data_IF_619811670710
#
_entry.id   IF_619811670710
#
_cell.length_a   1.000
_cell.length_b   1.000
_cell.length_c   1.000
_cell.angle_alpha   90.00
_cell.angle_beta   90.00
_cell.angle_gamma   90.00
#
_symmetry.space_group_name_H-M   'P 1'
#
loop_
_entity.id
_entity.type
_entity.pdbx_description
1 polymer ?
#
# COMPACT_ATOMS: atom_id res chain seq x y z
N UNK A 1 17.27 0.17 19.48
CA UNK A 1 16.49 -0.51 18.95
C UNK A 1 15.84 0.48 17.73
N UNK A 2 16.63 0.48 16.58
CA UNK A 2 16.44 0.67 15.03
C UNK A 2 15.07 0.88 14.76
N UNK A 3 14.26 1.67 15.03
CA UNK A 3 12.64 1.87 14.31
C UNK A 3 12.74 1.81 13.05
N UNK A 4 12.89 0.75 12.83
CA UNK A 4 12.07 0.61 11.45
C UNK A 4 11.55 1.26 10.38
N UNK A 5 11.82 1.54 9.44
CA UNK A 5 11.23 2.70 8.73
C UNK A 5 10.37 2.89 7.65
N UNK A 6 9.11 3.03 8.26
CA UNK A 6 7.79 2.95 7.40
C UNK A 6 7.35 3.61 6.65
N UNK A 7 6.88 3.18 5.57
CA UNK A 7 6.06 3.83 4.29
C UNK A 7 4.82 3.50 4.12
N UNK A 8 3.86 4.67 4.82
CA UNK A 8 2.35 4.64 4.56
C UNK A 8 2.37 5.28 2.87
N UNK A 9 1.35 4.75 2.04
CA UNK A 9 0.88 4.76 1.58
C UNK A 9 -0.81 4.98 0.96
N UNK A 10 -1.25 5.82 0.74
CA UNK A 10 -2.71 5.77 0.60
C UNK A 10 -3.19 4.87 -1.00
N UNK A 11 -3.82 4.58 -1.05
CA UNK A 11 -4.36 3.11 -2.08
C UNK A 11 -6.01 3.66 -2.51
N UNK A 12 -6.08 3.50 -3.74
CA UNK A 12 -7.68 2.92 -3.65
C UNK A 12 -8.10 1.28 -3.61
N UNK A 13 -6.76 0.72 -3.90
CA UNK A 13 -7.06 -0.54 -3.65
C UNK A 13 -7.67 -1.38 -2.61
N UNK A 14 -8.04 -1.98 -2.12
CA UNK A 14 -8.59 -2.62 -0.85
C UNK A 14 -7.52 -3.70 -0.37
N UNK A 15 -7.34 -3.46 1.20
CA UNK A 15 -6.37 -4.34 1.79
C UNK A 15 -6.27 -5.68 1.35
N UNK A 16 -7.06 -6.24 0.76
CA UNK A 16 -7.15 -7.82 0.75
C UNK A 16 -6.64 -7.60 -0.83
N UNK A 17 -6.89 -7.29 -1.77
CA UNK A 17 -6.46 -7.06 -3.15
C UNK A 17 -5.11 -6.81 -2.55
N UNK A 18 -4.30 -6.15 -2.40
CA UNK A 18 -3.09 -5.19 -2.26
C UNK A 18 -1.78 -6.60 -1.51
N UNK A 19 -2.70 -7.27 -0.48
CA UNK A 19 -1.57 -8.25 -0.23
C UNK A 19 -1.85 -9.34 -0.67
N UNK A 20 -2.80 -9.74 -1.52
CA UNK A 20 -3.08 -10.80 -2.21
C UNK A 20 -2.17 -10.85 -3.60
N UNK A 21 -1.86 -9.66 -3.73
CA UNK A 21 -1.54 -9.28 -5.26
C UNK A 21 0.65 -9.15 -4.66
N UNK A 22 0.73 -9.19 -3.70
CA UNK A 22 2.12 -8.83 -3.17
C UNK A 22 2.16 -10.65 -2.88
N UNK A 23 1.52 -11.57 -1.98
CA UNK A 23 1.26 -12.82 -1.87
C UNK A 23 1.91 -13.65 -3.59
N UNK A 24 1.18 -13.48 -4.38
CA UNK A 24 1.16 -13.77 -5.86
C UNK A 24 2.46 -13.32 -6.31
N UNK A 25 3.14 -12.45 -6.07
CA UNK A 25 4.48 -11.76 -6.13
C UNK A 25 5.75 -12.56 -5.56
N UNK A 26 5.38 -13.06 -4.68
CA UNK A 26 6.72 -13.79 -3.65
C UNK A 26 6.19 -15.37 -3.73
N UNK A 27 5.07 -15.58 -4.29
CA UNK A 27 4.65 -17.00 -4.73
C UNK A 27 5.98 -17.13 -6.24
N UNK A 28 5.55 -16.50 -6.97
CA UNK A 28 5.92 -16.39 -8.32
C UNK A 28 7.19 -16.05 -8.64
N UNK A 29 8.33 -15.80 -7.34
CA UNK A 29 9.48 -15.32 -7.21
C UNK A 29 10.23 -16.73 -6.34
N UNK A 30 9.20 -17.89 -5.80
CA UNK A 30 9.63 -18.77 -4.68
C UNK A 30 9.28 -18.32 -3.49
N UNK A 31 9.42 -17.61 -2.93
CA UNK A 31 9.69 -17.18 -1.75
C UNK A 31 9.05 -17.52 -0.23
N UNK A 32 8.96 -18.01 0.47
CA UNK A 32 8.59 -18.14 2.01
C UNK A 32 8.04 -17.21 2.41
N UNK A 33 6.93 -16.97 2.96
CA UNK A 33 5.93 -16.24 3.35
C UNK A 33 5.27 -16.35 4.90
N UNK A 34 5.50 -15.26 6.08
CA UNK A 34 4.33 -15.42 7.11
C UNK A 34 3.38 -14.45 6.89
N UNK A 35 2.39 -14.73 7.29
CA UNK A 35 1.21 -13.93 7.53
C UNK A 35 0.86 -13.62 8.86
N UNK A 36 0.52 -12.31 9.20
CA UNK A 36 0.53 -11.48 10.69
C UNK A 36 -0.80 -11.17 10.50
N UNK A 37 -1.53 -11.59 11.27
CA UNK A 37 -2.85 -10.73 11.69
C UNK A 37 -2.61 -10.03 12.81
N UNK A 38 -3.21 -8.53 12.65
CA UNK A 38 -3.02 -7.60 14.16
C UNK A 38 -4.07 -6.56 13.98
N UNK A 39 -4.06 -5.64 15.07
CA UNK A 39 -5.20 -5.01 15.38
C UNK A 39 -4.57 -3.14 15.32
N UNK A 40 -4.85 -2.30 14.24
CA UNK A 40 -4.08 -1.04 14.64
C UNK A 40 -4.76 -0.23 15.07
N UNK A 41 -4.74 0.94 16.13
CA UNK A 41 -5.49 2.13 16.66
C UNK A 41 -5.54 2.52 15.65
N UNK A 42 -6.34 2.95 14.78
CA UNK A 42 -6.43 4.25 13.91
C UNK A 42 -7.70 5.45 14.66
N UNK A 43 -7.33 6.79 14.72
CA UNK A 43 -8.44 8.01 14.94
C UNK A 43 -9.47 7.99 14.20
N UNK A 44 -10.35 7.79 14.33
CA UNK A 44 -11.83 8.78 14.14
C UNK A 44 -12.19 10.45 14.29
N UNK A 45 -12.17 11.34 13.71
CA UNK A 45 -13.09 12.63 14.21
C UNK A 45 -14.61 12.43 13.47
N UNK A 46 -15.19 12.65 14.58
CA UNK A 46 -16.65 12.88 14.11
C UNK A 46 -16.34 14.45 15.33
N UNK A 47 -17.35 15.36 14.55
CA UNK A 47 -17.42 16.49 15.72
C UNK A 47 -17.45 16.62 17.17
N UNK A 48 -15.93 17.04 17.27
CA UNK A 48 -15.51 17.36 19.05
C UNK A 48 -15.19 16.14 19.68
N UNK A 49 -14.94 15.45 19.19
CA UNK A 49 -14.29 13.99 20.25
C UNK A 49 -13.63 12.91 18.78
N UNK A 50 -11.88 12.54 19.32
CA UNK A 50 -11.03 11.71 18.96
C UNK A 50 -11.77 10.55 19.33
N UNK A 51 -12.09 9.15 18.68
CA UNK A 51 -12.32 8.14 18.75
C UNK A 51 -11.74 7.15 18.35
N UNK A 52 -10.34 6.45 19.21
CA UNK A 52 -9.78 5.70 18.66
C UNK A 52 -10.59 4.06 17.98
N UNK A 53 -10.18 3.99 17.18
CA UNK A 53 -10.64 2.53 16.66
C UNK A 53 -9.64 1.48 16.70
N UNK A 54 -10.14 0.35 16.86
CA UNK A 54 -9.21 -0.72 16.49
C UNK A 54 -9.75 -1.57 14.84
N UNK A 55 -8.67 -0.79 13.92
CA UNK A 55 -8.75 -1.42 12.53
C UNK A 55 -8.34 -2.84 12.26
N UNK A 56 -8.90 -4.09 11.83
CA UNK A 56 -8.31 -5.29 11.18
C UNK A 56 -6.97 -4.94 10.77
N UNK A 57 -5.83 -5.49 10.47
CA UNK A 57 -4.50 -5.16 9.57
C UNK A 57 -4.58 -6.61 9.07
N UNK A 58 -3.97 -6.73 7.58
CA UNK A 58 -4.07 -7.48 6.67
C UNK A 58 -1.98 -7.80 6.87
N UNK A 59 -1.27 -8.16 7.04
CA UNK A 59 -0.02 -8.55 7.02
C UNK A 59 0.93 -9.62 6.01
N UNK A 60 1.46 -9.27 5.43
CA UNK A 60 2.65 -10.71 5.15
C UNK A 60 4.06 -10.05 5.40
N UNK A 61 4.90 -11.34 5.81
CA UNK A 61 6.27 -10.46 5.70
C UNK A 61 7.09 -11.68 4.93
N UNK A 62 8.39 -11.42 4.35
CA UNK A 62 9.22 -12.04 3.19
C UNK A 62 10.01 -12.78 4.35
N UNK A 63 10.12 -14.18 4.42
CA UNK A 63 11.56 -14.89 5.22
C UNK A 63 12.32 -15.57 4.51
N UNK A 64 12.49 -15.63 2.98
CA UNK A 64 13.38 -16.04 2.75
C UNK A 64 13.94 -14.62 1.16
N UNK A 65 14.77 -15.02 0.58
CA UNK A 65 15.03 -14.30 -0.79
C UNK A 65 15.75 -12.99 -0.25
N UNK A 66 16.25 -12.31 -1.57
CA UNK A 66 16.96 -10.89 -1.44
C UNK A 66 16.15 -10.07 -0.88
N UNK A 67 14.67 -10.28 -0.82
CA UNK A 67 13.92 -9.36 -0.06
C UNK A 67 13.73 -9.78 1.71
N UNK A 68 14.21 -10.73 2.17
CA UNK A 68 14.00 -10.97 3.69
C UNK A 68 13.91 -9.74 4.56
N UNK A 69 13.04 -10.25 5.49
CA UNK A 69 12.61 -8.96 6.47
C UNK A 69 11.50 -7.92 5.58
N UNK A 70 11.19 -7.94 4.12
CA UNK A 70 10.05 -7.03 3.52
C UNK A 70 8.96 -7.49 4.54
N UNK A 71 8.20 -6.63 5.09
CA UNK A 71 7.05 -6.35 5.42
C UNK A 71 5.99 -5.26 4.82
N UNK A 72 4.81 -6.14 4.45
CA UNK A 72 3.58 -5.37 4.26
C UNK A 72 2.86 -5.65 4.92
N UNK A 73 1.93 -4.68 5.69
CA UNK A 73 0.55 -4.35 6.46
C UNK A 73 -0.64 -3.43 5.46
N UNK A 74 -1.75 -3.87 5.47
CA UNK A 74 -2.48 -3.36 4.46
C UNK A 74 -3.89 -2.81 5.76
N UNK A 75 -4.89 -2.07 5.79
CA UNK A 75 -5.55 -1.90 6.45
C UNK A 75 -6.68 -0.49 5.19
N UNK A 76 -7.72 -0.42 6.43
CA UNK A 76 -9.05 0.39 5.78
C UNK A 76 -8.89 1.60 7.21
N UNK A 77 -9.28 2.67 7.03
CA UNK A 77 -9.10 3.64 7.74
C UNK A 77 -10.51 4.51 7.62
N UNK A 78 -11.76 4.98 8.23
CA UNK A 78 -12.30 5.83 8.12
C UNK A 78 -12.24 6.93 8.74
N UNK A 79 -11.70 7.84 7.87
CA UNK A 79 -11.07 9.60 8.44
C UNK A 79 -12.66 10.59 7.98
N UNK A 80 -13.36 10.32 8.90
CA UNK A 80 -14.68 10.94 9.19
C UNK A 80 -15.68 10.35 9.46
N UNK A 81 -17.15 10.70 9.23
CA UNK A 81 -18.56 10.42 9.26
C UNK A 81 -18.67 9.37 8.43
N UNK A 82 -18.36 9.10 7.25
CA UNK A 82 -18.39 7.85 6.45
C UNK A 82 -17.35 7.38 5.21
N UNK A 83 -17.09 6.50 4.70
CA UNK A 83 -16.45 5.90 3.46
C UNK A 83 -15.22 5.75 4.79
N UNK A 84 -14.12 4.65 3.30
CA UNK A 84 -12.82 3.59 4.52
C UNK A 84 -11.30 4.59 3.21
N UNK A 85 -10.69 5.10 3.71
CA UNK A 85 -9.62 4.74 3.45
C UNK A 85 -8.58 4.11 3.34
N UNK A 86 -8.22 3.32 2.01
CA UNK A 86 -7.24 2.20 2.44
C UNK A 86 -5.62 2.94 2.71
N UNK A 87 -5.02 1.66 3.34
CA UNK A 87 -3.63 2.39 3.20
C UNK A 87 -3.11 1.10 3.47
N UNK A 88 -1.72 1.20 3.07
CA UNK A 88 -0.77 -0.40 3.04
C UNK A 88 0.54 0.32 3.45
N UNK A 89 1.41 0.08 4.54
CA UNK A 89 2.38 -0.18 4.78
C UNK A 89 3.37 -0.45 5.08
N UNK A 90 4.64 -0.12 4.43
CA UNK A 90 5.77 -0.82 4.03
C UNK A 90 6.87 -0.63 4.91
N UNK A 91 7.46 -2.14 5.05
CA UNK A 91 8.77 -2.07 5.60
C UNK A 91 9.56 -2.69 4.72
N UNK A 92 10.78 -2.07 4.26
CA UNK A 92 11.35 -2.72 3.33
C UNK A 92 12.66 -2.52 3.60
N UNK A 93 13.93 -3.77 3.17
CA UNK A 93 15.06 -3.58 3.68
C UNK A 93 15.87 -2.83 2.92
N UNK A 94 16.98 -2.15 3.49
CA UNK A 94 17.42 -1.09 2.77
C UNK A 94 16.49 0.31 1.60
N UNK A 95 15.55 0.25 2.43
CA UNK A 95 14.80 1.55 2.09
C UNK A 95 13.98 1.70 0.22
N UNK A 96 12.78 2.35 0.47
CA UNK A 96 12.25 2.60 -0.43
C UNK A 96 13.08 3.20 -2.58
N UNK A 97 14.11 3.09 -2.09
CA UNK A 97 14.85 3.77 -3.40
C UNK A 97 15.57 2.44 -3.41
N UNK A 98 15.86 1.38 -2.94
CA UNK A 98 16.74 0.19 -3.02
C UNK A 98 16.73 -0.22 -4.35
N UNK A 99 17.17 -0.50 -5.51
CA UNK A 99 16.47 -1.14 -6.96
C UNK A 99 15.56 -2.23 -6.74
N UNK A 100 15.95 -3.27 -5.64
CA UNK A 100 15.02 -4.43 -6.01
C UNK A 100 13.52 -3.94 -5.13
N UNK A 101 13.62 -3.19 -4.35
CA UNK A 101 12.34 -2.61 -4.00
C UNK A 101 11.40 -2.25 -4.79
N UNK A 102 12.25 -1.25 -5.49
CA UNK A 102 11.76 0.11 -6.44
C UNK A 102 11.16 -1.10 -7.79
N UNK A 103 11.72 -2.18 -8.22
CA UNK A 103 11.43 -3.69 -8.80
C UNK A 103 10.15 -3.84 -8.13
N UNK A 104 10.17 -4.40 -7.12
CA UNK A 104 8.92 -4.92 -7.13
C UNK A 104 7.20 -4.34 -6.63
N UNK A 105 7.74 -3.04 -6.28
CA UNK A 105 6.57 -2.02 -6.23
C UNK A 105 6.29 -1.56 -7.29
N UNK A 106 6.95 -1.38 -8.66
CA UNK A 106 6.48 -1.43 -9.92
C UNK A 106 5.83 -2.80 -10.27
N UNK A 107 6.17 -3.90 -9.75
CA UNK A 107 5.22 -5.20 -10.41
C UNK A 107 3.95 -5.22 -9.52
N UNK A 108 4.08 -4.63 -8.33
CA UNK A 108 3.16 -4.83 -7.11
C UNK A 108 1.86 -4.05 -7.90
N UNK A 109 2.48 -2.86 -8.15
CA UNK A 109 1.70 -1.72 -8.84
C UNK A 109 0.77 -1.81 -10.34
N UNK A 110 1.73 -2.89 -10.86
CA UNK A 110 1.16 -3.25 -12.22
C UNK A 110 0.15 -4.40 -12.27
N UNK A 111 0.47 -4.83 -11.45
CA UNK A 111 -0.67 -6.29 -10.65
C UNK A 111 -1.96 -5.82 -9.95
N UNK A 112 -1.91 -4.89 -9.37
CA UNK A 112 -3.56 -4.71 -8.81
C UNK A 112 -4.66 -4.13 -9.57
N UNK A 113 -5.48 -4.70 -9.24
CA UNK A 113 -6.50 -4.57 -10.12
C UNK A 113 -6.98 -3.32 -10.44
N UNK A 114 -6.39 -2.29 -9.89
CA UNK A 114 -6.89 -0.68 -10.56
C UNK A 114 -5.53 -0.18 -10.16
N UNK A 115 -5.69 1.25 -10.89
CA UNK A 115 -4.65 2.22 -10.74
C UNK A 115 -4.57 3.01 -9.07
N UNK A 116 -3.44 2.38 -8.49
CA UNK A 116 -3.54 2.75 -7.09
C UNK A 116 -3.92 4.42 -5.98
N UNK A 117 -3.64 5.24 -7.27
CA UNK A 117 -3.51 6.56 -6.84
C UNK A 117 -4.61 6.95 -7.55
N UNK A 118 -5.36 6.39 -8.08
CA UNK A 118 -6.87 6.96 -8.60
C UNK A 118 -8.17 6.90 -7.76
N UNK A 119 -8.56 7.53 -7.82
CA UNK A 119 -9.83 7.04 -6.91
C UNK A 119 -11.59 8.22 -8.03
N UNK A 120 -12.47 7.22 -7.55
CA UNK A 120 -13.76 7.77 -8.33
C UNK A 120 -14.04 8.97 -7.58
N UNK A 121 -14.57 9.64 -8.73
CA UNK A 121 -15.67 10.41 -7.49
C UNK A 121 -16.53 10.43 -6.37
N UNK A 122 -17.34 9.07 -6.69
CA UNK A 122 -18.04 8.33 -5.73
C UNK A 122 -17.05 8.11 -4.29
N UNK A 123 -15.99 7.42 -4.48
CA UNK A 123 -15.49 7.23 -3.46
C UNK A 123 -14.60 8.56 -2.95
N UNK A 124 -14.24 9.55 -3.21
CA UNK A 124 -13.94 10.69 -2.99
C UNK A 124 -14.90 11.02 -2.14
N UNK A 125 -16.11 11.37 -2.59
CA UNK A 125 -17.28 11.95 -1.62
C UNK A 125 -17.50 11.30 -0.80
N UNK A 126 -17.66 9.91 -0.91
CA UNK A 126 -17.73 8.88 -0.03
C UNK A 126 -16.87 9.44 1.86
N UNK A 127 -15.43 9.69 1.58
CA UNK A 127 -14.49 9.83 2.29
C UNK A 127 -14.61 11.15 2.84
N UNK A 128 -14.24 12.36 1.30
CA UNK A 128 -14.38 13.34 1.93
C UNK A 128 -13.92 13.98 0.67
N UNK A 129 -14.33 15.10 -0.33
CA UNK A 129 -13.93 15.01 -1.30
C UNK A 129 -12.61 16.06 -1.61
N UNK A 130 -12.58 17.21 -0.66
CA UNK A 130 -11.34 18.11 -0.34
C UNK A 130 -10.52 17.72 0.35
N UNK A 131 -10.56 16.47 0.97
CA UNK A 131 -9.27 16.05 1.49
C UNK A 131 -8.15 16.08 0.94
N UNK A 132 -6.85 16.67 1.45
CA UNK A 132 -5.82 16.63 0.77
C UNK A 132 -4.59 14.83 0.72
N UNK A 133 -5.59 14.44 0.80
CA UNK A 133 -5.14 12.90 0.62
C UNK A 133 -4.72 12.65 -0.59
N UNK A 134 -5.62 12.71 -1.39
CA UNK A 134 -6.03 12.60 -2.83
C UNK A 134 -4.58 12.66 -3.41
N UNK A 135 -4.42 13.81 -3.14
CA UNK A 135 -3.15 14.77 -3.87
C UNK A 135 -1.95 14.69 -3.11
N UNK A 136 -1.94 14.03 -1.93
CA UNK A 136 -0.47 13.96 -0.73
C UNK A 136 -0.23 12.40 -1.69
N UNK A 137 -1.55 11.30 -2.01
CA UNK A 137 -0.97 10.10 -2.74
C UNK A 137 -0.43 10.12 -3.27
N UNK A 138 -1.41 10.70 -4.42
CA UNK A 138 -0.35 10.98 -6.02
C UNK A 138 0.96 11.61 -5.92
N UNK A 139 1.26 12.68 -4.87
CA UNK A 139 2.60 12.86 -5.01
C UNK A 139 3.50 11.85 -4.18
N UNK A 140 3.28 11.09 -3.82
CA UNK A 140 4.19 9.85 -2.70
C UNK A 140 4.70 8.77 -4.27
N UNK A 141 3.50 8.29 -4.82
CA UNK A 141 3.76 7.85 -5.89
C UNK A 141 4.53 8.55 -7.14
N UNK A 142 4.40 9.91 -7.45
CA UNK A 142 5.43 10.55 -8.15
C UNK A 142 6.67 10.77 -7.80
N UNK A 143 6.71 10.89 -6.49
CA UNK A 143 8.15 11.02 -5.59
C UNK A 143 8.97 9.53 -5.71
N UNK A 144 7.90 8.50 -5.99
CA UNK A 144 8.55 7.37 -6.14
C UNK A 144 9.06 6.69 -7.63
N UNK A 145 8.89 7.26 -8.44
CA UNK A 145 9.04 7.32 -10.05
C UNK A 145 7.88 7.15 -10.64
N UNK A 146 7.09 7.30 -10.37
CA UNK A 146 5.63 6.36 -11.06
C UNK A 146 5.13 7.82 -11.99
N UNK A 147 4.93 7.61 -13.26
CA UNK A 147 3.90 8.39 -13.86
C UNK A 147 2.30 8.24 -13.51
N UNK A 148 1.93 9.61 -12.43
CA UNK A 148 0.40 9.91 -12.56
C UNK A 148 -0.42 10.12 -12.99
N UNK A 149 -0.25 9.89 -14.50
CA UNK A 149 -0.92 10.69 -15.35
C UNK A 149 -2.40 9.46 -15.24
N UNK A 150 -3.81 10.10 -16.02
CA UNK A 150 -4.38 9.18 -15.88
C UNK A 150 -4.70 8.18 -16.84
N UNK A 151 -3.73 7.77 -17.72
CA UNK A 151 -3.65 6.76 -18.97
C UNK A 151 -2.32 6.32 -18.72
N UNK A 152 -1.47 7.02 -17.93
CA UNK A 152 0.02 6.08 -17.19
C UNK A 152 0.25 4.94 -16.72
N UNK A 153 -1.09 4.22 -16.53
CA UNK A 153 -1.74 3.19 -15.83
C UNK A 153 -2.14 1.73 -16.42
N UNK A 154 -1.69 0.65 -16.25
CA UNK A 154 -0.50 0.29 -15.77
C UNK A 154 0.89 0.09 -16.92
N UNK A 155 1.30 0.78 -15.92
CA UNK A 155 2.96 0.96 -16.77
C UNK A 155 3.33 -0.67 -16.88
N UNK A 156 3.83 -0.86 -17.96
CA UNK A 156 4.88 -2.07 -17.99
C UNK A 156 6.37 -1.74 -17.09
N UNK A 157 6.41 -3.19 -16.46
CA UNK A 157 7.44 -3.01 -15.42
C UNK A 157 9.08 -2.88 -16.25
N UNK A 158 10.01 -2.37 -15.71
CA UNK A 158 10.92 -2.02 -16.64
C UNK A 158 11.75 -3.29 -16.22
N UNK A 159 12.00 -3.94 -15.43
CA UNK A 159 12.56 -5.30 -15.32
C UNK A 159 11.88 -6.34 -15.32
N UNK A 160 12.73 -7.44 -15.44
CA UNK A 160 11.89 -8.68 -15.20
C UNK A 160 12.13 -9.13 -13.60
N UNK A 161 10.56 -9.36 -13.22
CA UNK A 161 10.52 -10.18 -11.98
C UNK A 161 11.34 -11.61 -11.87
N UNK A 162 12.01 -11.36 -11.15
CA UNK A 162 12.69 -13.36 -10.52
C UNK A 162 11.68 -14.20 -10.78
N UNK A 163 12.26 -15.10 -11.68
CA UNK A 163 11.09 -16.08 -11.93
C UNK A 163 12.19 -17.64 -11.17
N UNK A 164 11.28 -18.53 -10.54
CA UNK A 164 12.14 -19.50 -9.42
C UNK A 164 12.22 -20.70 -10.24
#
# INVERSE_FOLDING_TARGET
MVRRATTDLEVSVSPVHAIKTLRLLAEEAGWSMERHEGSRLVDRFAIIMPMAQSTRTLGIRLLDGPLRGLEMTAWSETRGSAGALNITSWVMPGGMEHELNRTLLQHWVARVPRCPWHWTFSERSKVGYMLPVWRKARKKFRDLGFDVKKKAWPGEPEDHWPQS
#
